data_IF_737206130742
#
_entry.id   IF_737206130742
#
_cell.length_a   1.000
_cell.length_b   1.000
_cell.length_c   1.000
_cell.angle_alpha   90.00
_cell.angle_beta   90.00
_cell.angle_gamma   90.00
#
_symmetry.space_group_name_H-M   'P 1'
#
loop_
_entity.id
_entity.type
_entity.pdbx_description
1 polymer ?
#
# COMPACT_ATOMS: atom_id res chain seq x y z
N UNK A 1 4.30 -17.45 21.37
CA UNK A 1 5.60 -16.69 21.12
C UNK A 1 5.35 -16.48 19.65
N UNK A 2 5.76 -15.32 19.19
CA UNK A 2 5.79 -15.14 17.88
C UNK A 2 7.48 -15.56 17.27
N UNK A 3 7.68 -16.23 16.36
CA UNK A 3 9.41 -16.19 15.97
C UNK A 3 9.68 -14.99 15.61
N UNK A 4 10.59 -14.25 16.08
CA UNK A 4 11.91 -13.02 15.43
C UNK A 4 11.29 -12.85 13.84
N UNK A 5 11.22 -11.30 13.37
CA UNK A 5 11.83 -11.24 12.42
C UNK A 5 12.71 -12.00 11.42
N UNK A 6 13.72 -12.04 11.95
CA UNK A 6 15.18 -12.84 11.33
C UNK A 6 15.08 -14.46 11.36
N UNK A 7 14.30 -14.54 12.12
CA UNK A 7 13.64 -16.35 11.96
C UNK A 7 12.93 -16.74 10.69
N UNK A 8 12.38 -15.82 10.91
CA UNK A 8 10.77 -15.70 10.15
C UNK A 8 11.65 -15.94 8.68
N UNK A 9 12.04 -14.65 8.18
CA UNK A 9 13.05 -14.33 6.80
C UNK A 9 13.91 -15.46 6.89
N UNK A 10 15.01 -15.96 7.75
CA UNK A 10 15.34 -17.31 7.09
C UNK A 10 14.95 -18.15 6.53
N UNK A 11 13.70 -18.85 7.18
CA UNK A 11 12.79 -19.96 7.05
C UNK A 11 12.31 -19.36 5.48
N UNK A 12 11.70 -18.44 5.36
CA UNK A 12 10.97 -18.13 3.80
C UNK A 12 12.08 -17.89 2.61
N UNK A 13 13.37 -17.43 3.21
CA UNK A 13 14.47 -17.57 2.49
C UNK A 13 15.06 -18.64 1.92
N UNK A 14 15.34 -19.59 2.73
CA UNK A 14 15.56 -21.11 2.18
C UNK A 14 14.33 -21.06 1.38
N UNK A 15 12.93 -21.58 1.83
CA UNK A 15 12.16 -22.34 1.62
C UNK A 15 11.56 -21.54 -0.05
N UNK A 16 11.34 -20.57 0.35
CA UNK A 16 10.68 -19.74 -0.62
C UNK A 16 11.37 -19.18 -1.57
N UNK A 17 12.53 -18.14 -1.45
CA UNK A 17 12.96 -17.60 -2.41
C UNK A 17 13.40 -18.46 -3.64
N UNK A 18 14.30 -19.56 -3.62
CA UNK A 18 14.46 -20.69 -4.59
C UNK A 18 12.83 -20.51 -5.60
N UNK A 19 12.04 -21.10 -5.07
CA UNK A 19 11.01 -20.40 -5.88
C UNK A 19 10.52 -19.40 -6.54
N UNK A 20 10.63 -18.34 -5.98
CA UNK A 20 10.70 -16.86 -6.21
C UNK A 20 11.71 -16.61 -7.87
N UNK A 21 12.91 -17.23 -7.66
CA UNK A 21 13.84 -17.18 -8.46
C UNK A 21 13.62 -17.71 -9.80
N UNK A 22 13.14 -19.04 -9.07
CA UNK A 22 12.54 -19.84 -11.05
C UNK A 22 11.16 -19.15 -11.47
N UNK A 23 10.57 -18.12 -10.92
CA UNK A 23 9.35 -18.31 -11.99
C UNK A 23 9.86 -16.64 -12.31
N UNK A 24 11.19 -16.36 -12.21
CA UNK A 24 11.79 -15.66 -13.03
C UNK A 24 11.83 -14.08 -12.32
N UNK A 25 11.63 -13.93 -11.08
CA UNK A 25 11.80 -12.55 -9.59
C UNK A 25 13.73 -12.56 -9.82
N UNK A 26 14.03 -11.34 -9.74
CA UNK A 26 15.30 -11.28 -9.15
C UNK A 26 15.58 -11.46 -7.44
N UNK A 27 17.19 -11.95 -7.44
CA UNK A 27 16.77 -12.53 -6.24
C UNK A 27 16.76 -11.04 -5.07
N UNK A 28 17.11 -10.46 -5.41
CA UNK A 28 17.04 -9.13 -4.39
C UNK A 28 15.38 -8.45 -4.61
N UNK A 29 14.61 -9.13 -5.42
CA UNK A 29 13.52 -8.47 -5.04
C UNK A 29 13.16 -9.69 -4.52
N UNK A 30 13.11 -10.75 -4.47
CA UNK A 30 12.80 -11.87 -3.84
C UNK A 30 13.02 -11.61 -2.33
N UNK A 31 14.03 -11.50 -2.14
CA UNK A 31 14.48 -11.16 -0.53
C UNK A 31 14.04 -10.12 -0.06
N UNK A 32 13.89 -8.74 -0.67
CA UNK A 32 13.21 -7.73 0.01
C UNK A 32 11.40 -7.96 0.60
N UNK A 33 10.95 -8.73 -1.01
CA UNK A 33 9.65 -8.80 -0.64
C UNK A 33 9.31 -10.01 0.59
N UNK A 34 10.53 -11.00 0.96
CA UNK A 34 10.59 -11.71 2.04
C UNK A 34 10.62 -10.96 3.49
N UNK A 35 12.05 -10.20 3.39
CA UNK A 35 12.09 -9.77 4.70
C UNK A 35 11.01 -8.25 5.17
N UNK A 36 10.17 -8.09 3.94
CA UNK A 36 9.20 -6.67 4.00
C UNK A 36 7.88 -8.03 4.60
N UNK A 37 7.53 -8.79 4.00
CA UNK A 37 6.85 -9.82 4.39
C UNK A 37 6.60 -10.50 5.99
N UNK A 38 8.20 -10.70 6.49
CA UNK A 38 8.37 -11.07 7.83
C UNK A 38 8.48 -10.25 8.51
N UNK A 39 8.25 -8.93 8.10
CA UNK A 39 8.29 -7.52 9.33
C UNK A 39 6.98 -7.36 9.31
N UNK A 40 6.34 -7.81 8.33
CA UNK A 40 4.26 -7.78 8.42
C UNK A 40 3.87 -8.72 9.00
N UNK A 41 4.32 -9.96 9.39
CA UNK A 41 3.98 -10.90 9.95
C UNK A 41 3.72 -10.86 12.02
N UNK A 42 4.69 -10.19 11.84
CA UNK A 42 4.77 -9.52 13.67
C UNK A 42 3.57 -8.78 14.02
N UNK A 43 2.72 -8.45 13.15
CA UNK A 43 1.66 -7.00 13.34
C UNK A 43 0.34 -7.84 13.51
N UNK A 44 0.50 -9.66 12.60
CA UNK A 44 -1.00 -9.97 12.25
C UNK A 44 -1.58 -11.08 13.57
N UNK A 45 -2.52 -10.79 14.21
CA UNK A 45 -3.24 -11.54 15.42
C UNK A 45 -2.90 -12.86 14.71
N UNK A 46 -3.16 -14.04 15.70
CA UNK A 46 -2.83 -13.91 17.00
C UNK A 46 -1.38 -13.20 17.80
N UNK A 47 -0.06 -13.22 16.64
CA UNK A 47 0.93 -13.47 17.39
C UNK A 47 1.82 -11.72 17.23
N UNK A 48 0.64 -10.52 17.24
CA UNK A 48 0.66 -9.37 17.10
C UNK A 48 1.61 -8.61 18.42
N UNK A 49 2.87 -9.03 19.26
CA UNK A 49 3.04 -8.62 20.37
C UNK A 49 2.95 -7.18 20.84
N UNK A 50 2.90 -6.62 19.85
CA UNK A 50 2.89 -4.86 20.16
C UNK A 50 1.70 -4.47 20.77
N UNK A 51 0.74 -5.57 20.08
CA UNK A 51 -1.01 -5.20 20.45
C UNK A 51 -1.09 -5.84 21.79
N UNK A 52 -0.39 -6.90 22.42
CA UNK A 52 -0.67 -7.49 23.68
C UNK A 52 0.24 -6.37 24.55
N UNK A 53 1.49 -5.76 23.98
CA UNK A 53 1.83 -4.80 25.31
C UNK A 53 1.17 -2.91 25.23
N UNK A 54 0.42 -3.05 24.19
CA UNK A 54 -0.61 -2.01 24.15
C UNK A 54 -2.07 -2.02 24.69
N UNK A 55 -2.30 -3.15 24.73
CA UNK A 55 -3.66 -3.72 25.23
C UNK A 55 -3.69 -3.47 26.61
N UNK A 56 -3.05 -2.88 28.05
CA UNK A 56 -2.86 -2.68 29.31
C UNK A 56 -3.37 -1.16 29.43
N UNK A 57 -2.78 -0.57 28.47
CA UNK A 57 -1.89 0.99 28.40
C UNK A 57 -3.75 1.50 27.58
N UNK A 58 -4.13 0.99 26.74
CA UNK A 58 -5.24 1.17 25.81
C UNK A 58 -6.35 0.73 26.35
N UNK A 59 -6.59 0.04 27.51
CA UNK A 59 -7.39 -1.17 28.24
C UNK A 59 -8.56 -1.53 27.62
N UNK A 60 -7.58 -2.58 26.19
CA UNK A 60 -8.77 -2.90 25.42
C UNK A 60 -8.02 -4.09 25.24
N UNK A 61 -9.34 -5.32 24.42
CA UNK A 61 -8.29 -6.34 24.04
C UNK A 61 -7.42 -6.59 23.40
N UNK A 62 -6.51 -7.32 23.20
CA UNK A 62 -5.12 -7.21 22.55
C UNK A 62 -5.51 -7.71 21.02
N UNK A 63 -6.73 -8.90 21.17
CA UNK A 63 -7.03 -9.06 19.62
C UNK A 63 -7.88 -8.25 18.72
N UNK A 64 -8.47 -7.15 19.35
CA UNK A 64 -9.35 -6.18 18.74
C UNK A 64 -8.13 -5.51 18.37
N UNK A 65 -7.15 -4.83 19.26
CA UNK A 65 -6.37 -3.74 18.74
C UNK A 65 -5.44 -4.33 17.74
N UNK A 66 -4.88 -5.72 17.87
CA UNK A 66 -4.31 -6.32 16.44
C UNK A 66 -4.90 -6.27 15.03
N UNK A 67 -6.59 -6.76 15.29
CA UNK A 67 -7.66 -6.59 14.30
C UNK A 67 -7.52 -5.39 13.83
N UNK A 68 -7.61 -4.07 14.37
CA UNK A 68 -8.13 -2.95 13.69
C UNK A 68 -6.29 -2.08 13.12
N UNK A 69 -5.31 -2.87 13.86
CA UNK A 69 -4.59 -2.58 13.31
C UNK A 69 -4.03 -3.21 11.79
N UNK A 70 -3.99 -4.00 11.50
CA UNK A 70 -4.35 -4.58 10.03
C UNK A 70 -5.17 -4.54 9.66
N UNK A 71 -6.40 -4.18 9.91
CA UNK A 71 -7.34 -3.26 9.02
C UNK A 71 -6.78 -2.00 8.36
N UNK A 72 -5.96 -1.13 9.29
CA UNK A 72 -5.62 0.15 8.64
C UNK A 72 -4.24 -0.18 7.80
N UNK A 73 -3.50 -1.24 8.19
CA UNK A 73 -2.21 -1.47 7.68
C UNK A 73 -2.53 -2.24 6.08
N UNK A 74 -3.58 -2.40 5.90
CA UNK A 74 -3.64 -2.97 4.79
C UNK A 74 -3.67 -3.47 3.65
N UNK A 75 -2.99 -1.46 3.12
CA UNK A 75 -2.25 -1.33 2.02
C UNK A 75 -0.82 -1.69 2.13
N UNK A 76 -0.39 -1.87 3.01
CA UNK A 76 0.70 -2.10 3.29
C UNK A 76 1.71 -3.56 2.70
N UNK A 77 0.18 -4.53 2.98
CA UNK A 77 0.40 -5.70 2.44
C UNK A 77 0.83 -6.01 0.80
N UNK A 78 0.27 -4.96 -0.16
CA UNK A 78 0.62 -4.72 -1.62
C UNK A 78 1.40 -4.10 -1.67
N UNK A 79 2.58 -3.51 -1.18
CA UNK A 79 4.09 -2.98 -1.52
C UNK A 79 4.93 -3.64 -1.54
N UNK A 80 5.27 -5.14 -1.35
CA UNK A 80 6.16 -6.16 -1.48
C UNK A 80 5.98 -6.56 -3.13
N UNK A 81 4.95 -6.39 -3.64
CA UNK A 81 4.64 -7.15 -5.00
C UNK A 81 5.13 -5.63 -5.62
N UNK A 82 5.20 -4.15 -5.15
CA UNK A 82 6.14 -3.23 -6.33
C UNK A 82 7.28 -3.75 -6.71
N UNK A 83 8.27 -4.27 -5.56
CA UNK A 83 9.44 -5.07 -5.68
C UNK A 83 10.16 -6.14 -6.75
N UNK A 84 8.51 -6.94 -7.08
CA UNK A 84 8.46 -8.02 -8.10
C UNK A 84 8.65 -7.16 -9.01
N UNK A 85 7.64 -6.93 -9.59
CA UNK A 85 6.73 -6.24 -10.95
C UNK A 85 7.98 -4.94 -11.03
N UNK A 86 8.58 -3.86 -10.52
CA UNK A 86 9.39 -3.25 -10.78
C UNK A 86 10.69 -2.57 -10.02
N UNK A 87 11.59 -3.46 -10.94
CA UNK A 87 13.36 -2.95 -10.69
C UNK A 87 13.58 -1.79 -10.42
N UNK A 88 12.81 -0.66 -10.96
CA UNK A 88 13.62 0.78 -10.69
C UNK A 88 13.70 0.87 -8.92
N UNK A 89 12.61 0.28 -8.36
CA UNK A 89 12.69 0.40 -7.05
C UNK A 89 13.42 -0.03 -6.23
N UNK A 90 14.39 -0.88 -7.05
CA UNK A 90 15.82 -1.62 -6.48
C UNK A 90 17.19 -0.89 -6.81
N UNK A 91 16.33 0.37 -7.38
CA UNK A 91 17.94 0.86 -8.22
C UNK A 91 18.37 0.55 -9.13
N UNK A 92 17.89 -0.42 -9.96
CA UNK A 92 18.45 -1.10 -11.26
C UNK A 92 17.98 -0.84 -12.37
N UNK A 93 18.85 0.07 -13.07
CA UNK A 93 18.72 0.99 -14.66
C UNK A 93 19.39 2.27 -14.25
N UNK A 94 18.95 2.85 -14.79
CA UNK A 94 18.76 4.59 -15.46
C UNK A 94 18.58 5.17 -14.48
N UNK A 95 19.45 5.88 -13.66
CA UNK A 95 18.79 6.85 -12.99
C UNK A 95 17.27 7.82 -13.16
N UNK A 96 16.93 8.28 -14.86
CA UNK A 96 15.84 8.50 -15.03
C UNK A 96 14.55 7.58 -14.69
N UNK A 97 15.03 6.07 -14.84
CA UNK A 97 13.91 4.78 -15.07
C UNK A 97 13.66 4.90 -13.11
N UNK A 98 15.10 4.70 -12.48
CA UNK A 98 14.57 4.68 -11.25
C UNK A 98 13.86 5.87 -10.20
N UNK A 99 14.16 7.05 -10.67
CA UNK A 99 13.38 8.51 -10.04
C UNK A 99 12.04 8.36 -10.80
N UNK A 100 11.72 7.54 -12.09
CA UNK A 100 10.20 7.43 -12.15
C UNK A 100 9.45 6.46 -11.72
N UNK A 101 10.45 5.19 -11.32
CA UNK A 101 9.65 4.57 -11.03
C UNK A 101 9.28 4.44 -9.29
N UNK A 102 10.04 4.99 -8.65
CA UNK A 102 9.93 5.68 -7.49
C UNK A 102 9.14 6.42 -7.09
N UNK A 103 8.84 7.32 -7.86
CA UNK A 103 7.28 8.51 -8.13
C UNK A 103 5.73 7.49 -8.42
N UNK A 104 6.18 6.80 -9.46
CA UNK A 104 4.93 6.07 -9.94
C UNK A 104 4.54 5.26 -8.65
N UNK A 105 5.28 4.45 -7.75
CA UNK A 105 5.20 3.41 -6.77
C UNK A 105 4.50 4.13 -5.68
N UNK A 106 5.05 5.49 -5.12
CA UNK A 106 4.90 6.18 -4.53
C UNK A 106 3.43 6.35 -4.64
N UNK A 107 3.25 6.87 -5.67
CA UNK A 107 1.65 7.84 -6.03
C UNK A 107 0.70 6.57 -6.42
N UNK A 108 0.94 5.20 -6.94
CA UNK A 108 0.27 3.80 -6.64
C UNK A 108 -0.50 3.45 -5.23
N UNK A 109 1.05 3.62 -4.48
CA UNK A 109 0.88 3.33 -2.77
C UNK A 109 -0.41 4.20 -2.19
N UNK A 110 0.29 5.57 -2.30
CA UNK A 110 -0.89 6.83 -2.02
C UNK A 110 -2.29 6.36 -2.74
N UNK A 111 -2.48 6.31 -4.05
CA UNK A 111 -3.65 6.07 -3.99
C UNK A 111 -4.63 5.08 -3.56
N UNK A 112 -3.95 3.87 -3.53
CA UNK A 112 -4.51 2.57 -2.63
C UNK A 112 -4.87 3.28 -1.52
N UNK A 113 -4.53 4.14 -0.45
CA UNK A 113 -4.25 4.14 0.87
C UNK A 113 -5.84 5.53 0.45
N UNK A 114 -5.78 5.99 -0.55
CA UNK A 114 -6.81 6.53 -0.18
C UNK A 114 -7.90 6.27 -0.82
N UNK A 115 -8.52 4.62 -1.72
CA UNK A 115 -9.01 3.93 -1.78
C UNK A 115 -9.52 3.06 -0.77
N UNK A 116 -8.53 2.73 0.09
CA UNK A 116 -9.29 1.93 1.19
C UNK A 116 -9.75 2.70 2.61
N UNK A 117 -9.12 3.67 2.59
CA UNK A 117 -9.57 4.56 3.96
C UNK A 117 -11.11 5.19 3.11
N UNK A 118 -10.85 5.87 2.47
CA UNK A 118 -11.78 6.30 1.46
C UNK A 118 -12.44 8.10 2.41
N UNK A 119 -11.45 8.60 2.71
CA UNK A 119 -11.20 9.39 3.22
C UNK A 119 -9.75 10.46 3.14
N UNK A 120 -10.01 11.89 2.74
CA UNK A 120 -8.89 12.88 2.47
C UNK A 120 -8.66 13.65 3.53
N UNK A 121 -9.78 14.79 3.18
CA UNK A 121 -10.29 16.15 3.78
C UNK A 121 -12.04 15.64 4.03
N UNK A 122 -12.25 15.35 3.35
CA UNK A 122 -14.40 14.57 3.51
C UNK A 122 -14.51 13.32 2.90
N UNK A 123 -15.18 12.62 3.05
CA UNK A 123 -15.59 11.30 2.60
C UNK A 123 -15.52 11.17 1.27
N UNK A 124 -14.97 10.44 0.65
CA UNK A 124 -14.69 9.95 -0.64
C UNK A 124 -15.81 8.93 -1.25
N UNK A 125 -16.73 9.45 -2.47
CA UNK A 125 -17.85 8.75 -2.82
C UNK A 125 -17.07 7.35 -3.74
N UNK A 126 -17.76 6.34 -3.64
CA UNK A 126 -17.56 5.16 -4.32
C UNK A 126 -17.16 4.96 -5.64
N UNK A 127 -17.22 5.93 -6.52
CA UNK A 127 -16.86 6.37 -8.12
C UNK A 127 -15.66 6.37 -7.60
N UNK A 128 -15.41 7.62 -7.05
CA UNK A 128 -13.97 8.28 -6.94
C UNK A 128 -13.25 7.34 -6.17
N UNK A 129 -13.59 6.36 -5.06
CA UNK A 129 -13.07 5.13 -4.35
C UNK A 129 -12.48 4.09 -5.41
N UNK A 130 -12.90 3.66 -6.29
CA UNK A 130 -12.77 3.14 -6.84
C UNK A 130 -12.02 3.60 -8.08
N UNK A 131 -11.93 4.41 -8.79
CA UNK A 131 -11.46 4.90 -9.70
C UNK A 131 -9.33 5.72 -8.98
N UNK A 132 -9.29 5.65 -7.70
CA UNK A 132 -7.88 5.65 -6.72
C UNK A 132 -7.32 3.97 -6.97
N UNK A 133 -8.41 3.03 -6.39
CA UNK A 133 -8.09 1.76 -6.76
C UNK A 133 -7.56 0.95 -8.04
N UNK A 134 -8.29 1.56 -9.07
CA UNK A 134 -7.99 1.13 -10.02
C UNK A 134 -6.64 1.97 -10.67
N UNK A 135 -6.78 3.24 -10.34
CA UNK A 135 -5.46 4.35 -10.66
C UNK A 135 -4.32 3.42 -10.06
N UNK A 136 -4.60 3.29 -8.95
CA UNK A 136 -3.45 2.14 -7.73
C UNK A 136 -2.85 1.06 -8.29
N UNK A 137 -3.47 0.32 -8.49
CA UNK A 137 -3.19 -1.25 -9.34
C UNK A 137 -2.42 -0.83 -10.71
N UNK A 138 -2.93 0.01 -11.44
CA UNK A 138 -2.49 0.56 -13.00
C UNK A 138 -0.76 0.55 -12.58
N UNK A 139 -0.96 2.16 -11.92
CA UNK A 139 0.69 2.63 -11.31
C UNK A 139 1.37 1.36 -10.72
N UNK A 140 0.89 0.42 -10.41
CA UNK A 140 1.96 -0.43 -9.94
C UNK A 140 2.58 -1.73 -11.06
N UNK A 141 2.17 -1.39 -11.80
CA UNK A 141 2.70 -2.16 -13.28
C UNK A 141 3.61 -1.46 -14.13
N UNK A 142 4.70 -2.36 -14.82
CA UNK A 142 5.85 -1.58 -15.20
C UNK A 142 5.39 -1.30 -16.41
N UNK A 143 4.78 -1.42 -17.39
CA UNK A 143 4.31 -1.55 -18.65
C UNK A 143 4.05 0.67 -18.62
N UNK A 144 4.73 1.06 -19.40
CA UNK A 144 4.38 2.86 -19.53
C UNK A 144 3.10 2.70 -20.09
N UNK A 145 2.10 2.25 -20.75
CA UNK A 145 1.53 2.47 -21.24
C UNK A 145 -0.12 2.45 -20.45
N UNK A 146 0.18 1.25 -19.09
CA UNK A 146 -0.71 1.19 -18.39
C UNK A 146 -0.21 2.05 -17.21
N UNK A 147 0.83 2.72 -16.64
CA UNK A 147 0.72 3.77 -15.82
C UNK A 147 0.85 5.07 -16.34
N UNK A 148 1.09 5.56 -18.28
CA UNK A 148 0.00 6.89 -18.36
C UNK A 148 -1.48 7.00 -18.06
N UNK A 149 -1.79 5.54 -18.70
CA UNK A 149 -3.39 5.23 -18.50
C UNK A 149 -3.99 5.35 -17.01
N UNK A 150 -3.26 4.71 -16.24
CA UNK A 150 -3.50 4.93 -14.18
C UNK A 150 -2.90 6.65 -14.09
N UNK A 151 -2.12 7.07 -14.74
CA UNK A 151 -1.51 8.61 -14.10
C UNK A 151 -2.67 9.46 -14.66
N UNK A 152 -3.48 9.48 -16.08
CA UNK A 152 -4.87 10.32 -16.07
C UNK A 152 -6.01 9.91 -15.75
N UNK A 153 -5.98 8.47 -14.97
CA UNK A 153 -7.33 8.37 -14.05
C UNK A 153 -6.70 8.71 -12.54
N UNK A 154 -5.97 9.01 -12.07
CA UNK A 154 -5.72 9.15 -10.75
C UNK A 154 -6.00 11.16 -11.01
N UNK A 155 -5.15 11.52 -12.00
CA UNK A 155 -5.34 13.25 -12.42
C UNK A 155 -7.05 13.10 -12.68
N UNK A 156 -7.54 12.39 -13.12
CA UNK A 156 -9.27 12.73 -13.35
C UNK A 156 -9.36 12.41 -12.34
N UNK A 157 -9.66 11.27 -11.26
CA UNK A 157 -9.76 11.29 -10.08
C UNK A 157 -9.85 12.26 -9.07
N UNK A 158 -8.76 13.23 -8.96
CA UNK A 158 -8.39 14.51 -8.18
C UNK A 158 -8.85 15.13 -8.31
N UNK A 159 -8.95 15.63 -9.98
CA UNK A 159 -10.01 16.60 -10.35
C UNK A 159 -11.73 16.56 -10.21
N UNK A 160 -12.15 15.65 -10.03
CA UNK A 160 -13.16 15.17 -9.65
C UNK A 160 -13.76 15.28 -8.27
N UNK A 161 -12.89 14.76 -7.52
CA UNK A 161 -12.15 15.32 -5.62
C UNK A 161 -12.61 16.62 -5.65
N UNK A 162 -11.64 17.65 -6.53
CA UNK A 162 -11.68 18.52 -6.38
C UNK A 162 -12.85 19.91 -6.67
N UNK A 163 -13.52 19.18 -7.41
CA UNK A 163 -14.95 19.90 -8.27
C UNK A 163 -15.83 19.69 -7.10
N UNK A 164 -15.76 18.20 -6.66
CA UNK A 164 -16.73 18.15 -5.67
C UNK A 164 -17.06 19.00 -4.44
N UNK A 165 -15.24 19.31 -4.18
CA UNK A 165 -14.87 20.42 -2.96
C UNK A 165 -15.57 21.52 -3.15
N UNK A 166 -15.41 21.84 -3.98
CA UNK A 166 -15.71 23.62 -4.46
C UNK A 166 -17.34 23.37 -4.81
N UNK A 167 -18.05 22.48 -4.82
CA UNK A 167 -19.81 22.70 -4.96
C UNK A 167 -20.04 22.45 -3.65
N UNK A 168 -19.51 21.99 -2.88
CA UNK A 168 -20.00 21.20 -1.58
C UNK A 168 -19.77 22.80 -0.78
N UNK A 169 -18.67 23.48 -1.16
CA UNK A 169 -18.85 25.22 -0.54
C UNK A 169 -19.20 25.77 -0.75
N UNK A 170 -19.68 26.06 -1.80
CA UNK A 170 -20.85 26.87 -2.16
C UNK A 170 -21.94 26.43 -1.85
N UNK A 171 -22.22 25.51 -1.81
CA UNK A 171 -23.90 25.08 -1.33
C UNK A 171 -23.88 25.42 0.43
N UNK A 172 -22.52 25.38 0.62
CA UNK A 172 -22.97 25.84 2.36
C UNK A 172 -23.05 27.34 2.80
N UNK A 173 -22.44 27.92 1.67
CA UNK A 173 -22.46 29.51 1.93
C UNK A 173 -24.41 30.33 1.59
N UNK A 174 -24.91 28.94 0.77
CA UNK A 174 -26.34 29.48 0.48
C UNK A 174 -27.47 29.22 1.70
N UNK A 175 -26.59 28.60 2.85
CA UNK A 175 -27.79 28.14 3.69
C UNK A 175 -27.82 29.21 5.04
N UNK A 176 -29.05 29.80 5.14
CA UNK A 176 -29.20 30.79 6.39
C UNK A 176 -29.19 30.19 7.83
N UNK A 177 -28.43 31.10 8.28
CA UNK A 177 -28.07 30.58 9.66
C UNK A 177 -29.21 30.68 10.69
#
# INVERSE_FOLDING_TARGET
MGMPTPSVYILAAVLVAPALTQLGVSLMAAHLFLVYYASLSAMTPPIAVAAFAAAPIALAHPMAIGLNAVRMAMIAFVVPFAFVYNNGILLSGNTWHVTFSCLAVTAAVACLCLAAEGFWKRPIGAVCRLLFFAAGIGLMTPLLTLQVGAGVIAVVALLVLRRQGLAVVCARETLPR
#
